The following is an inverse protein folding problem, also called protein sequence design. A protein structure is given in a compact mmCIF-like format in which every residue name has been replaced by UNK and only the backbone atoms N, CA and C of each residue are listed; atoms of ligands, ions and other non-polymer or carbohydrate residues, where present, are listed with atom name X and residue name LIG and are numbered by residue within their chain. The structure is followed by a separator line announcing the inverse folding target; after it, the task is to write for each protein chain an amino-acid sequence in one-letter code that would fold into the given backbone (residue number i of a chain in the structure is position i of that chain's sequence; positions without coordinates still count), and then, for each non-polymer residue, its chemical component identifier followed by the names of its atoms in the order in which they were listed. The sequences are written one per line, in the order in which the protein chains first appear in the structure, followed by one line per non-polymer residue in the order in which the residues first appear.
data_IF_205826983901
#
_entry.id   IF_205826983901
#
_cell.length_a   1.000
_cell.length_b   1.000
_cell.length_c   1.000
_cell.angle_alpha   90.00
_cell.angle_beta   90.00
_cell.angle_gamma   90.00
#
_symmetry.space_group_name_H-M   'P 1'
#
loop_
_entity.id
_entity.type
_entity.pdbx_description
1 polymer ?
#
# COMPACT_ATOMS: atom_id res chain seq x y z
N UNK A 1 -16.85 22.07 -48.79
CA UNK A 1 -16.35 22.72 -47.08
C UNK A 1 -17.20 21.57 -46.79
N UNK A 2 -16.06 20.46 -46.30
CA UNK A 2 -16.18 18.79 -45.30
C UNK A 2 -16.25 19.86 -44.11
N UNK A 3 -17.34 19.27 -43.87
CA UNK A 3 -17.19 19.58 -41.99
C UNK A 3 -16.70 18.65 -41.11
N UNK A 4 -15.29 18.73 -40.57
CA UNK A 4 -14.85 17.60 -40.13
C UNK A 4 -15.42 17.35 -38.48
N UNK A 5 -16.12 16.44 -38.35
CA UNK A 5 -17.17 16.10 -37.25
C UNK A 5 -16.24 16.55 -36.13
N UNK A 6 -16.60 17.72 -35.41
CA UNK A 6 -16.01 18.09 -34.04
C UNK A 6 -16.64 17.24 -32.92
N UNK A 7 -15.67 16.30 -32.47
CA UNK A 7 -15.55 15.41 -31.33
C UNK A 7 -15.39 16.03 -30.09
N UNK A 8 -15.70 15.07 -29.09
CA UNK A 8 -15.36 15.24 -27.82
C UNK A 8 -13.70 15.76 -27.55
N UNK A 9 -13.09 15.00 -28.47
CA UNK A 9 -11.64 15.34 -28.37
C UNK A 9 -11.24 17.10 -28.53
N UNK A 10 -11.57 17.68 -29.05
CA UNK A 10 -11.51 18.87 -29.61
C UNK A 10 -12.04 19.69 -28.34
N UNK A 11 -12.79 19.33 -26.94
CA UNK A 11 -12.60 20.01 -26.38
C UNK A 11 -11.86 20.79 -25.72
N UNK A 12 -11.63 22.11 -25.06
CA UNK A 12 -10.67 22.28 -24.14
C UNK A 12 -10.55 20.85 -22.48
N UNK A 13 -9.45 20.95 -22.01
CA UNK A 13 -8.82 20.32 -21.23
C UNK A 13 -9.69 20.41 -19.74
N UNK A 14 -10.04 21.90 -19.90
CA UNK A 14 -10.49 22.16 -18.79
C UNK A 14 -12.06 21.44 -18.82
N UNK A 15 -12.51 21.16 -19.68
CA UNK A 15 -14.28 21.00 -19.90
C UNK A 15 -13.72 19.67 -19.61
N UNK A 16 -13.02 18.73 -20.71
CA UNK A 16 -12.72 17.41 -20.12
C UNK A 16 -12.78 17.20 -18.93
N UNK A 17 -12.30 17.54 -17.93
CA UNK A 17 -12.02 17.51 -16.91
C UNK A 17 -13.57 17.55 -15.77
N UNK A 18 -13.81 18.57 -16.19
CA UNK A 18 -15.46 18.75 -15.12
C UNK A 18 -16.53 17.94 -15.97
N UNK A 19 -16.30 17.09 -17.12
CA UNK A 19 -17.41 16.53 -17.55
C UNK A 19 -16.82 14.69 -16.77
N UNK A 20 -15.41 14.52 -16.78
CA UNK A 20 -15.00 13.39 -16.19
C UNK A 20 -15.60 14.19 -14.01
N UNK A 21 -15.21 14.88 -13.67
CA UNK A 21 -15.83 15.25 -12.42
C UNK A 21 -17.21 15.46 -12.38
N UNK A 22 -17.96 15.28 -13.03
CA UNK A 22 -19.44 15.01 -12.85
C UNK A 22 -20.17 13.75 -13.20
N UNK A 23 -19.39 13.09 -14.42
CA UNK A 23 -19.94 11.79 -14.38
C UNK A 23 -19.45 10.73 -13.90
N UNK A 24 -18.03 10.95 -13.24
CA UNK A 24 -17.27 9.66 -11.90
C UNK A 24 -17.11 8.62 -13.05
N UNK A 25 -16.67 8.68 -14.05
CA UNK A 25 -17.10 6.82 -15.00
C UNK A 25 -15.03 6.68 -14.97
N UNK A 26 -15.66 5.22 -14.60
CA UNK A 26 -14.21 4.68 -14.55
C UNK A 26 -13.77 4.44 -16.10
N UNK A 27 -14.78 4.41 -16.52
CA UNK A 27 -14.36 3.90 -18.47
C UNK A 27 -14.62 4.84 -19.62
N UNK A 28 -14.65 6.39 -19.07
CA UNK A 28 -14.57 7.64 -19.66
C UNK A 28 -12.84 7.56 -20.23
N UNK A 29 -11.77 7.64 -19.18
CA UNK A 29 -10.47 7.67 -20.00
C UNK A 29 -10.14 6.64 -20.65
N UNK A 30 -10.54 5.42 -20.95
CA UNK A 30 -10.50 3.90 -21.50
C UNK A 30 -11.19 4.04 -22.84
N UNK A 31 -11.97 4.93 -23.24
CA UNK A 31 -12.57 5.41 -24.46
C UNK A 31 -11.56 5.93 -25.33
N UNK A 32 -10.46 6.62 -25.23
CA UNK A 32 -9.25 6.83 -26.29
C UNK A 32 -8.32 7.00 -25.39
N UNK A 33 -7.20 6.94 -26.24
CA UNK A 33 -5.55 7.05 -25.58
C UNK A 33 -5.66 8.58 -25.18
N UNK A 34 -6.06 9.70 -26.49
CA UNK A 34 -6.33 10.51 -25.60
C UNK A 34 -6.52 11.68 -24.47
N UNK A 35 -7.88 10.53 -24.03
CA UNK A 35 -8.64 10.60 -23.13
C UNK A 35 -7.74 10.05 -22.09
N UNK A 36 -7.41 8.88 -21.92
CA UNK A 36 -5.84 8.17 -20.74
C UNK A 36 -5.23 9.56 -20.55
N UNK A 37 -4.42 10.04 -21.75
CA UNK A 37 -2.90 11.05 -21.37
C UNK A 37 -3.59 12.10 -21.14
N UNK A 38 -4.85 12.97 -21.07
CA UNK A 38 -5.49 13.59 -20.41
C UNK A 38 -5.75 13.73 -18.97
N UNK A 39 -6.52 12.50 -18.55
CA UNK A 39 -6.66 12.07 -17.62
C UNK A 39 -5.40 11.53 -16.50
N UNK A 40 -4.26 10.84 -17.25
CA UNK A 40 -3.67 10.27 -16.64
C UNK A 40 -2.19 11.90 -16.00
N UNK A 41 -2.19 12.68 -16.70
CA UNK A 41 -1.12 13.77 -16.81
C UNK A 41 -2.51 15.43 -16.28
N UNK A 42 -3.45 14.44 -15.68
CA UNK A 42 -4.21 15.86 -15.07
C UNK A 42 -3.84 16.45 -14.02
N UNK A 43 -4.12 17.56 -13.36
CA UNK A 43 -3.53 18.24 -12.02
C UNK A 43 -3.69 17.03 -10.54
N UNK A 44 -3.34 16.96 -9.43
CA UNK A 44 -3.15 16.56 -8.63
C UNK A 44 -4.47 16.66 -7.60
N UNK A 45 -5.08 18.16 -7.56
CA UNK A 45 -6.13 18.37 -7.33
C UNK A 45 -7.31 18.01 -8.03
N UNK A 46 -6.72 17.41 -9.02
CA UNK A 46 -8.53 16.90 -9.92
C UNK A 46 -8.40 15.40 -9.67
N UNK A 47 -7.25 14.76 -9.50
CA UNK A 47 -6.85 13.50 -9.18
C UNK A 47 -7.60 12.88 -7.62
N UNK A 48 -7.23 14.05 -6.94
CA UNK A 48 -8.31 13.91 -5.20
C UNK A 48 -9.47 14.17 -5.77
N UNK A 49 -10.17 15.52 -5.93
CA UNK A 49 -11.51 15.78 -6.16
C UNK A 49 -12.14 14.75 -7.07
N UNK A 50 -11.40 13.60 -7.56
CA UNK A 50 -11.86 12.16 -8.41
C UNK A 50 -12.23 11.12 -7.61
N UNK A 51 -11.19 10.87 -7.12
CA UNK A 51 -11.01 9.64 -5.93
C UNK A 51 -12.20 10.29 -5.34
N UNK A 52 -12.22 11.33 -4.49
CA UNK A 52 -13.37 11.24 -3.39
C UNK A 52 -14.31 11.58 -3.94
N UNK A 53 -14.77 11.49 -4.99
CA UNK A 53 -16.48 12.09 -5.71
C UNK A 53 -16.53 10.16 -5.76
N UNK A 54 -15.50 9.40 -6.26
CA UNK A 54 -16.07 8.01 -6.26
C UNK A 54 -15.99 7.32 -5.26
N UNK A 55 -15.31 7.80 -3.89
CA UNK A 55 -15.21 7.14 -3.02
C UNK A 55 -16.26 7.50 -1.38
N UNK A 56 -16.65 8.50 -1.57
CA UNK A 56 -17.38 9.53 -0.85
C UNK A 56 -18.96 9.18 -1.50
N UNK A 57 -19.62 8.16 -0.98
CA UNK A 57 -21.04 8.30 -1.13
C UNK A 57 -21.62 8.59 0.20
N UNK A 58 -22.87 9.35 -0.38
CA UNK A 58 -23.62 10.25 0.64
C UNK A 58 -24.15 9.08 2.25
N UNK A 59 -23.95 7.95 2.52
CA UNK A 59 -24.33 7.35 3.14
C UNK A 59 -22.43 6.80 3.98
N UNK A 60 -20.91 7.09 3.62
CA UNK A 60 -20.48 6.61 4.12
C UNK A 60 -19.42 7.78 4.96
N UNK A 61 -19.76 7.70 6.34
CA UNK A 61 -18.63 8.87 7.35
C UNK A 61 -17.61 8.27 7.68
N UNK A 62 -17.94 7.10 7.66
CA UNK A 62 -16.34 6.30 7.79
C UNK A 62 -15.21 6.52 6.81
N UNK A 63 -14.00 7.38 7.67
CA UNK A 63 -12.94 7.59 7.07
C UNK A 63 -11.72 6.60 6.77
N UNK A 64 -11.92 4.90 7.72
CA UNK A 64 -10.65 3.93 7.24
C UNK A 64 -11.68 3.46 5.88
N UNK A 65 -12.76 3.21 5.34
CA UNK A 65 -13.48 3.01 4.26
C UNK A 65 -13.35 4.32 3.16
N UNK A 66 -12.98 5.68 3.65
CA UNK A 66 -12.65 6.18 2.27
C UNK A 66 -11.22 5.94 2.54
N UNK A 67 -10.25 5.90 2.69
CA UNK A 67 -8.92 5.58 2.93
C UNK A 67 -8.74 4.42 2.00
N UNK A 68 -9.24 3.20 2.39
CA UNK A 68 -9.08 2.09 2.04
C UNK A 68 -9.40 1.58 0.38
N UNK A 69 -10.66 2.65 0.37
CA UNK A 69 -11.21 2.92 -1.38
C UNK A 69 -10.26 3.60 -2.02
N UNK A 70 -9.74 4.87 -1.65
CA UNK A 70 -8.84 5.54 -1.75
C UNK A 70 -7.43 4.74 -2.23
N UNK A 71 -6.99 4.01 -1.32
CA UNK A 71 -5.74 3.24 -1.87
C UNK A 71 -5.86 2.41 -2.81
N UNK A 72 -7.21 2.07 -3.59
CA UNK A 72 -6.95 1.30 -4.47
C UNK A 72 -7.17 1.69 -5.60
N UNK A 73 -7.08 2.96 -5.83
CA UNK A 73 -7.11 3.70 -7.20
C UNK A 73 -5.10 4.12 -7.08
N UNK A 74 -5.14 3.70 -8.52
CA UNK A 74 -3.68 3.43 -9.41
C UNK A 74 -2.74 5.12 -9.08
N UNK A 75 -4.01 6.29 -8.77
CA UNK A 75 -3.92 7.55 -9.34
C UNK A 75 -3.31 7.60 -7.79
N UNK A 76 -3.82 6.92 -6.55
CA UNK A 76 -3.73 7.68 -5.30
C UNK A 76 -1.76 7.39 -4.78
N UNK A 77 -1.46 8.40 -4.97
CA UNK A 77 -0.09 8.15 -4.37
C UNK A 77 0.86 9.87 -3.41
N UNK A 78 1.26 9.29 -2.83
CA UNK A 78 1.48 10.29 -1.43
C UNK A 78 1.04 11.68 -1.58
N UNK A 79 1.26 12.04 -2.99
CA UNK A 79 0.86 13.57 -2.57
C UNK A 79 -0.54 14.42 -3.33
N UNK A 80 -1.50 12.99 -3.44
CA UNK A 80 -2.84 12.62 -3.77
C UNK A 80 -3.52 12.31 -2.43
N UNK A 81 -2.90 11.81 -1.96
CA UNK A 81 -3.25 11.39 -0.25
C UNK A 81 -2.91 12.14 0.50
N UNK A 82 -2.08 13.60 0.59
CA UNK A 82 -1.55 14.37 1.57
C UNK A 82 -2.86 15.75 0.95
N UNK A 83 -3.53 15.78 0.17
CA UNK A 83 -4.11 16.53 0.30
C UNK A 83 -6.04 15.80 0.62
N UNK A 84 -6.12 14.41 0.27
CA UNK A 84 -7.28 13.77 0.51
C UNK A 84 -7.14 13.97 2.17
N UNK A 85 -6.22 14.29 3.07
CA UNK A 85 -6.01 14.21 4.31
C UNK A 85 -6.10 15.56 4.75
N UNK A 86 -6.16 16.11 4.04
CA UNK A 86 -5.53 17.82 4.53
C UNK A 86 -7.63 18.21 4.24
N UNK A 87 -8.69 17.67 3.09
CA UNK A 87 -9.77 18.32 3.13
C UNK A 87 -10.52 17.12 4.48
N UNK A 88 -10.17 16.06 4.35
CA UNK A 88 -10.83 15.35 5.79
C UNK A 88 -10.54 15.45 7.10
N UNK A 89 -9.27 16.55 7.13
CA UNK A 89 -8.62 16.53 8.76
C UNK A 89 -9.69 16.84 9.73
N UNK A 90 -11.18 17.95 9.49
CA UNK A 90 -12.00 17.61 10.35
C UNK A 90 -12.73 16.87 11.14
N UNK A 91 -12.33 15.64 10.02
CA UNK A 91 -13.55 14.63 10.55
C UNK A 91 -12.56 13.35 11.56
N UNK A 92 -13.53 12.80 12.70
CA UNK A 92 -13.08 12.53 13.09
C UNK A 92 -12.68 11.22 13.21
N UNK A 93 -11.25 10.79 13.45
CA UNK A 93 -11.01 9.40 13.11
C UNK A 93 -11.62 8.01 13.73
N UNK A 94 -12.14 7.20 12.36
CA UNK A 94 -13.03 6.63 12.26
C UNK A 94 -12.49 4.90 13.57
N UNK A 95 -12.70 4.25 14.15
CA UNK A 95 -12.76 3.08 14.67
C UNK A 95 -12.12 1.54 14.04
N UNK A 96 -12.43 1.81 12.69
CA UNK A 96 -11.84 0.65 12.00
C UNK A 96 -11.36 1.24 11.43
N UNK A 97 -10.09 -0.26 10.72
CA UNK A 97 -9.09 -0.20 10.23
C UNK A 97 -8.70 0.15 8.76
N UNK A 98 -7.54 1.11 8.55
CA UNK A 98 -7.19 0.87 6.98
C UNK A 98 -7.04 -0.58 6.19
N UNK A 99 -7.13 -0.90 5.26
CA UNK A 99 -6.82 -2.46 4.87
C UNK A 99 -5.94 -1.66 3.99
N UNK A 100 -5.09 -2.07 3.29
CA UNK A 100 -3.56 -1.96 2.44
C UNK A 100 -4.24 -2.91 1.61
N UNK A 101 -4.07 -2.20 0.16
CA UNK A 101 -4.63 -3.19 -1.17
C UNK A 101 -3.29 -3.48 -1.90
N UNK A 102 -3.36 -4.59 -2.46
CA UNK A 102 -2.31 -5.83 -3.26
C UNK A 102 -1.09 -4.89 -3.77
N UNK A 103 -1.89 -4.04 -4.44
CA UNK A 103 -1.25 -3.10 -5.57
C UNK A 103 0.01 -2.68 -4.72
N UNK A 104 0.04 -2.20 -4.10
CA UNK A 104 1.02 -1.48 -3.10
C UNK A 104 2.55 -2.49 -3.43
N UNK A 105 1.79 -3.47 -2.88
CA UNK A 105 3.14 -4.71 -3.02
C UNK A 105 2.95 -5.77 -3.83
N UNK A 106 2.74 -5.30 -5.12
CA UNK A 106 2.52 -6.52 -6.35
C UNK A 106 3.70 -5.82 -7.08
N UNK A 107 4.38 -4.57 -6.97
CA UNK A 107 5.47 -4.32 -8.20
C UNK A 107 6.55 -3.92 -7.39
N UNK A 108 7.14 -4.56 -6.59
CA UNK A 108 8.38 -4.06 -5.88
C UNK A 108 9.26 -5.06 -6.95
N UNK A 109 10.40 -4.00 -8.00
CA UNK A 109 11.68 -4.36 -8.69
C UNK A 109 12.56 -3.66 -7.93
N UNK A 110 13.64 -5.08 -8.02
CA UNK A 110 14.99 -4.32 -6.95
C UNK A 110 15.67 -3.45 -8.05
N UNK A 111 15.74 -2.09 -7.42
CA UNK A 111 16.78 -1.22 -7.79
C UNK A 111 18.72 -1.88 -7.91
N UNK A 112 18.79 -1.33 -9.23
CA UNK A 112 20.66 -1.72 -9.33
C UNK A 112 21.31 -1.38 -7.77
N UNK A 113 21.00 -0.26 -7.09
CA UNK A 113 21.54 0.42 -6.24
C UNK A 113 21.27 -0.36 -4.62
N UNK A 114 20.50 -1.45 -4.71
CA UNK A 114 19.77 -2.05 -3.37
C UNK A 114 18.90 -1.17 -2.92
N UNK A 115 17.67 -1.60 -2.11
CA UNK A 115 16.84 -1.12 -1.33
C UNK A 115 16.83 -0.01 -0.38
N UNK A 116 16.36 0.91 -0.21
CA UNK A 116 16.47 2.14 0.78
C UNK A 116 14.65 2.40 1.61
N UNK A 117 14.84 3.13 2.90
CA UNK A 117 13.75 3.70 3.17
C UNK A 117 13.34 4.93 2.32
N UNK A 118 13.74 5.46 1.31
CA UNK A 118 13.00 6.36 0.09
C UNK A 118 12.71 5.66 -0.85
N UNK A 119 13.03 4.50 -1.14
CA UNK A 119 12.35 3.21 -1.89
C UNK A 119 10.60 3.03 -1.57
N UNK A 120 9.82 3.19 -2.82
CA UNK A 120 8.27 3.08 -2.36
C UNK A 120 7.80 1.16 -2.35
N UNK A 121 7.45 1.12 -1.64
CA UNK A 121 6.25 1.90 -0.85
C UNK A 121 6.54 2.57 0.59
N UNK A 122 7.73 2.69 0.87
CA UNK A 122 8.03 3.07 2.07
C UNK A 122 7.20 4.56 2.70
N UNK A 123 8.02 5.64 1.83
CA UNK A 123 7.02 6.88 2.01
C UNK A 123 5.87 6.84 2.51
N UNK A 124 4.98 6.48 1.41
CA UNK A 124 3.93 6.38 1.86
C UNK A 124 3.09 5.58 2.78
N UNK A 125 4.09 4.34 3.22
CA UNK A 125 3.41 3.52 4.11
C UNK A 125 3.73 4.78 5.53
N UNK A 126 4.86 5.55 5.40
CA UNK A 126 5.57 6.71 6.57
C UNK A 126 4.62 7.25 7.02
N UNK A 127 3.93 8.13 5.71
CA UNK A 127 2.89 8.81 5.98
C UNK A 127 1.60 8.35 6.36
N UNK A 128 1.09 7.34 5.91
CA UNK A 128 -0.12 6.39 6.66
C UNK A 128 0.02 6.13 8.15
N UNK A 129 1.28 5.52 8.32
CA UNK A 129 1.01 4.91 9.74
C UNK A 129 1.61 5.89 10.91
N UNK A 130 2.30 7.16 10.43
CA UNK A 130 2.56 8.29 11.32
C UNK A 130 1.99 9.84 11.39
N UNK A 131 1.31 9.77 10.31
CA UNK A 131 0.15 11.17 10.26
C UNK A 131 -0.84 11.09 11.38
N UNK A 132 -0.79 12.03 12.53
CA UNK A 132 -1.64 12.32 13.71
C UNK A 132 -3.76 11.76 13.14
N UNK A 133 -4.73 11.92 13.52
CA UNK A 133 -6.04 11.48 12.99
C UNK A 133 -6.21 10.74 12.22
N UNK A 134 -5.06 10.04 11.32
CA UNK A 134 -5.73 8.87 10.42
C UNK A 134 -6.01 7.46 11.18
N UNK A 135 -7.10 6.95 10.30
CA UNK A 135 -7.47 5.89 11.01
C UNK A 135 -6.34 5.14 11.34
N UNK A 136 -6.42 3.98 11.96
CA UNK A 136 -5.53 2.97 12.84
C UNK A 136 -5.45 1.89 11.00
N UNK A 137 -4.50 1.31 11.03
CA UNK A 137 -3.90 0.61 9.66
C UNK A 137 -3.82 -0.84 10.05
N UNK A 138 -4.49 -1.79 9.61
CA UNK A 138 -4.11 -3.54 9.65
C UNK A 138 -3.39 -3.73 8.70
N UNK A 139 -1.73 -3.72 9.47
CA UNK A 139 -0.58 -4.59 8.65
C UNK A 139 -0.75 -5.85 7.91
N UNK A 140 -1.53 -6.55 8.57
CA UNK A 140 -1.76 -8.15 8.40
C UNK A 140 -2.85 -8.45 7.25
N UNK A 141 -3.35 -6.89 6.51
CA UNK A 141 -4.67 -7.54 5.42
C UNK A 141 -4.32 -8.60 4.29
N UNK A 142 -5.19 -8.83 3.57
CA UNK A 142 -4.61 -9.77 2.92
C UNK A 142 -3.76 -10.76 3.13
N UNK A 143 -4.11 -11.27 4.71
CA UNK A 143 -3.07 -12.72 4.96
C UNK A 143 -2.01 -12.74 5.14
N UNK A 144 -1.29 -11.29 5.46
CA UNK A 144 0.12 -11.14 5.29
C UNK A 144 0.56 -10.78 4.00
N UNK A 145 -0.01 -10.51 3.45
CA UNK A 145 0.33 -10.48 1.62
C UNK A 145 1.49 -9.47 1.48
N UNK A 146 1.50 -8.55 2.57
CA UNK A 146 2.83 -7.34 2.22
C UNK A 146 3.67 -7.70 2.72
N UNK A 147 3.95 -8.31 3.95
CA UNK A 147 4.75 -8.97 4.56
C UNK A 147 5.57 -10.12 3.40
N UNK A 148 4.95 -11.08 3.26
CA UNK A 148 5.01 -11.96 2.14
C UNK A 148 5.96 -11.43 1.06
N UNK A 149 5.15 -10.40 0.06
CA UNK A 149 5.73 -9.79 -1.04
C UNK A 149 6.89 -8.84 -0.67
N UNK A 150 7.29 -8.01 0.39
CA UNK A 150 8.34 -7.63 0.92
C UNK A 150 9.67 -8.81 0.82
N UNK A 151 9.42 -9.82 1.48
CA UNK A 151 10.88 -10.91 1.53
C UNK A 151 10.82 -11.62 0.65
N UNK A 152 9.56 -12.13 -0.84
CA UNK A 152 10.35 -12.14 -1.81
C UNK A 152 10.88 -11.39 -2.91
N UNK A 153 10.85 -9.77 -2.37
CA UNK A 153 11.59 -9.54 -3.18
C UNK A 153 12.61 -8.54 -2.62
N UNK A 154 13.37 -9.48 -1.45
CA UNK A 154 14.49 -9.19 -0.61
C UNK A 154 14.46 -7.39 -0.14
N UNK A 155 13.30 -7.10 -0.11
CA UNK A 155 13.27 -5.65 0.18
C UNK A 155 13.07 -5.86 2.08
N UNK A 156 14.53 -5.59 2.56
CA UNK A 156 14.85 -5.72 4.01
C UNK A 156 14.54 -4.40 4.70
N UNK A 157 14.65 -3.04 4.36
CA UNK A 157 13.70 -1.92 5.25
C UNK A 157 12.40 -1.94 5.34
N UNK A 158 11.60 -2.46 4.04
CA UNK A 158 9.69 -2.72 4.31
C UNK A 158 10.02 -3.80 4.87
N UNK A 159 10.38 -4.63 5.17
CA UNK A 159 10.38 -6.27 5.70
C UNK A 159 10.36 -5.42 7.25
N UNK A 160 11.65 -5.36 7.57
CA UNK A 160 11.31 -4.27 9.39
C UNK A 160 10.84 -3.21 9.43
N UNK A 161 10.36 -2.44 8.63
CA UNK A 161 9.19 -1.47 8.76
C UNK A 161 7.91 -1.92 9.48
N UNK A 162 7.26 -3.48 8.24
CA UNK A 162 6.03 -3.53 8.20
C UNK A 162 6.45 -4.95 9.58
N UNK A 163 7.36 -5.00 10.21
CA UNK A 163 7.39 -6.28 11.78
C UNK A 163 7.47 -5.08 12.85
N UNK A 164 7.39 -3.83 12.86
CA UNK A 164 7.62 -2.87 13.79
C UNK A 164 6.35 -1.88 13.58
N UNK A 165 5.76 -2.51 12.43
CA UNK A 165 4.19 -1.84 12.60
C UNK A 165 3.16 -3.07 12.98
N UNK A 166 3.97 -4.21 13.82
CA UNK A 166 2.95 -5.44 13.78
C UNK A 166 2.65 -6.33 12.55
N UNK A 167 3.28 -6.58 12.11
CA UNK A 167 3.59 -7.31 11.16
C UNK A 167 3.32 -8.83 11.61
N UNK A 168 2.39 -9.85 11.16
CA UNK A 168 2.59 -10.99 11.39
C UNK A 168 3.52 -11.98 10.39
N UNK A 169 4.31 -12.41 10.67
CA UNK A 169 5.21 -13.86 10.41
C UNK A 169 4.53 -14.88 10.19
N UNK A 170 3.16 -15.64 11.12
CA UNK A 170 2.50 -16.57 10.73
C UNK A 170 1.38 -16.34 10.27
N UNK A 171 1.24 -15.38 9.18
CA UNK A 171 -0.59 -15.41 8.38
C UNK A 171 -0.05 -16.29 7.48
N UNK A 172 -1.04 -17.01 6.88
CA UNK A 172 -1.27 -17.89 5.69
C UNK A 172 -0.41 -19.26 6.51
N UNK A 173 -0.42 -19.46 7.36
CA UNK A 173 0.75 -20.16 7.52
C UNK A 173 1.96 -20.21 7.64
N UNK A 174 2.27 -19.37 7.85
CA UNK A 174 3.85 -18.91 8.18
C UNK A 174 4.34 -18.90 6.38
N UNK A 175 3.67 -19.16 5.54
CA UNK A 175 3.88 -18.91 3.83
C UNK A 175 5.13 -17.48 3.89
N UNK A 176 5.55 -16.27 4.33
CA UNK A 176 6.82 -15.71 4.67
C UNK A 176 7.58 -16.19 5.08
N UNK A 177 7.59 -17.46 5.82
CA UNK A 177 8.67 -18.52 6.26
C UNK A 177 9.38 -19.13 5.31
N UNK A 178 8.38 -19.80 4.53
CA UNK A 178 8.89 -20.56 3.52
C UNK A 178 9.70 -20.23 2.61
N UNK A 179 8.94 -18.84 2.15
CA UNK A 179 9.46 -17.92 1.21
C UNK A 179 11.14 -17.64 1.50
N UNK A 180 11.27 -17.29 2.44
CA UNK A 180 12.28 -17.18 3.08
C UNK A 180 13.73 -18.02 3.35
N UNK A 181 13.31 -19.15 3.52
CA UNK A 181 14.09 -20.43 3.60
C UNK A 181 14.48 -20.52 1.66
N UNK A 182 13.04 -21.16 1.42
CA UNK A 182 13.63 -20.67 -0.18
C UNK A 182 14.54 -20.04 -1.29
N UNK A 183 14.87 -18.53 -0.78
CA UNK A 183 15.51 -17.52 -1.30
C UNK A 183 17.06 -17.92 -0.45
N UNK A 184 17.09 -18.82 0.50
CA UNK A 184 18.49 -19.41 1.05
C UNK A 184 18.96 -18.23 2.20
N UNK A 185 17.82 -17.18 2.51
CA UNK A 185 18.54 -15.90 3.19
C UNK A 185 18.04 -16.09 4.97
N UNK A 186 19.36 -16.39 5.24
CA UNK A 186 19.69 -16.79 6.69
C UNK A 186 19.08 -15.59 7.56
N UNK A 187 19.58 -14.38 6.64
CA UNK A 187 19.30 -13.16 7.64
C UNK A 187 17.84 -12.53 7.77
N UNK A 188 17.19 -12.88 6.87
CA UNK A 188 16.04 -12.61 6.56
C UNK A 188 15.03 -13.35 7.37
N UNK A 189 15.32 -15.14 7.73
CA UNK A 189 14.51 -15.67 8.18
C UNK A 189 14.83 -15.39 9.94
N UNK A 190 16.30 -15.12 10.17
CA UNK A 190 16.65 -14.91 11.74
C UNK A 190 15.56 -13.18 11.81
N UNK A 191 15.23 -12.41 10.67
CA UNK A 191 14.37 -11.25 11.02
C UNK A 191 13.16 -11.28 11.36
N UNK A 192 12.57 -12.17 10.71
CA UNK A 192 11.33 -13.06 11.04
C UNK A 192 11.16 -13.56 12.41
N UNK A 193 11.87 -14.63 12.55
CA UNK A 193 11.95 -15.46 13.76
C UNK A 193 11.86 -14.40 15.02
N UNK A 194 13.30 -13.93 15.06
CA UNK A 194 13.60 -13.09 16.08
C UNK A 194 12.92 -11.76 16.90
N UNK A 195 12.51 -11.79 17.71
CA UNK A 195 12.39 -10.28 18.45
C UNK A 195 13.54 -9.24 17.83
N UNK A 196 13.12 -8.15 17.44
CA UNK A 196 14.86 -7.13 17.19
C UNK A 196 14.74 -6.43 18.54
N UNK A 197 15.84 -6.24 19.11
CA UNK A 197 15.90 -5.23 20.20
C UNK A 197 15.65 -4.01 19.82
N UNK A 198 15.07 -3.93 19.06
CA UNK A 198 14.49 -2.11 18.44
C UNK A 198 13.86 -1.23 19.18
N UNK A 199 12.39 -1.63 20.07
CA UNK A 199 11.46 -1.31 20.75
C UNK A 199 12.57 -0.61 21.95
N UNK A 200 13.04 0.31 22.40
CA UNK A 200 13.18 0.76 23.61
C UNK A 200 12.71 0.66 24.88
N UNK A 201 12.06 -0.59 25.20
CA UNK A 201 11.81 -0.55 26.78
C UNK A 201 12.67 -0.24 27.49
N UNK A 202 12.73 0.91 28.18
CA UNK A 202 13.41 1.02 29.01
C UNK A 202 13.36 0.22 30.52
N UNK A 203 13.63 -1.05 30.20
CA UNK A 203 13.13 -2.39 31.27
C UNK A 203 14.21 -3.47 31.15
N UNK A 204 14.55 -4.01 32.43
CA UNK A 204 15.49 -5.42 32.50
C UNK A 204 15.39 -6.05 31.20
N UNK A 205 16.52 -6.70 30.79
CA UNK A 205 16.75 -7.30 29.78
C UNK A 205 15.80 -8.59 29.92
N UNK A 206 14.50 -9.02 29.80
CA UNK A 206 13.93 -9.64 29.53
C UNK A 206 14.64 -10.67 28.65
N UNK A 207 14.46 -12.10 28.79
CA UNK A 207 14.68 -13.32 27.69
C UNK A 207 13.86 -12.89 26.21
N UNK A 208 14.53 -12.26 25.48
CA UNK A 208 13.33 -12.34 24.22
C UNK A 208 12.80 -13.29 23.44
N UNK A 209 11.74 -14.00 23.79
CA UNK A 209 11.05 -15.24 23.18
C UNK A 209 10.88 -14.52 21.42
N UNK A 210 11.17 -15.76 20.41
CA UNK A 210 11.35 -16.07 19.39
C UNK A 210 9.29 -15.61 18.93
N UNK A 211 9.29 -14.23 18.08
CA UNK A 211 8.12 -13.93 17.48
C UNK A 211 7.27 -14.92 16.76
N UNK A 212 7.91 -16.22 16.54
CA UNK A 212 7.20 -17.37 15.90
C UNK A 212 7.79 -18.87 16.91
N UNK A 213 6.78 -19.51 16.93
CA UNK A 213 6.84 -20.60 17.22
C UNK A 213 6.70 -21.89 15.61
N UNK A 214 8.17 -22.40 15.61
CA UNK A 214 8.71 -22.70 14.53
C UNK A 214 8.19 -24.21 14.41
N UNK A 215 7.12 -24.54 13.95
CA UNK A 215 6.60 -25.99 13.08
C UNK A 215 7.44 -26.56 12.74
N UNK A 216 7.61 -28.28 12.79
CA UNK A 216 7.74 -29.12 11.95
C UNK A 216 8.19 -29.13 10.49
N UNK A 217 6.26 -28.52 9.83
CA UNK A 217 6.75 -28.60 8.65
C UNK A 217 7.73 -27.19 8.26
N UNK A 218 8.04 -26.18 8.80
CA UNK A 218 9.07 -25.16 8.48
C UNK A 218 10.03 -25.96 8.57
N UNK A 219 10.73 -26.81 9.49
CA UNK A 219 12.02 -27.18 9.62
C UNK A 219 12.21 -28.35 8.33
N UNK A 220 11.25 -29.38 8.14
CA UNK A 220 11.06 -30.26 6.95
C UNK A 220 11.69 -29.52 5.83
N UNK A 221 10.85 -28.51 5.11
CA UNK A 221 11.12 -27.24 4.24
C UNK A 221 12.49 -26.97 4.12
N UNK A 222 13.14 -26.51 5.52
CA UNK A 222 14.82 -26.18 5.08
C UNK A 222 15.80 -27.19 5.04
N UNK A 223 15.24 -28.23 5.69
CA UNK A 223 15.77 -29.49 5.54
C UNK A 223 16.29 -30.26 4.29
N UNK A 224 15.23 -29.90 3.48
CA UNK A 224 14.86 -30.45 1.95
C UNK A 224 15.83 -29.52 1.07
N UNK A 225 15.64 -28.65 1.67
CA UNK A 225 16.58 -27.40 0.46
C UNK A 225 18.22 -27.69 0.79
N UNK A 226 19.01 -27.94 1.83
CA UNK A 226 19.95 -28.89 2.19
C UNK A 226 20.56 -29.59 1.54
N UNK A 227 19.72 -30.57 1.32
CA UNK A 227 20.42 -31.67 0.54
C UNK A 227 20.23 -32.04 -0.87
#
# INVERSE_FOLDING_TARGET
MAFSPIGLQSLPVKLLYEVELYSLSKNLPLVSSHFYDVYKNAPLFFHTQYILGRVMTSADLDLSKVYTRALHYPLCHLRVLEIIHGLLNDRCPSKLHVQLPRRLFRLLVQPQTGWSNQDEPIPLLQYLYHTPNMPLIYTNANNGYALTRAVHAKFLPLVQFLLDHRASPTCHEGLVLKVAIRHNSVDMFKMLVEQHPGSKQRGKKRKLEDRVLLDSNVLKVAVMLDA
#
